data_IF_907484658754
#
_entry.id   IF_907484658754
#
_cell.length_a   1.000
_cell.length_b   1.000
_cell.length_c   1.000
_cell.angle_alpha   90.00
_cell.angle_beta   90.00
_cell.angle_gamma   90.00
#
_symmetry.space_group_name_H-M   'P 1'
#
loop_
_entity.id
_entity.type
_entity.pdbx_description
1 polymer ?
#
# COMPACT_ATOMS: atom_id res chain seq x y z
N UNK A 1 10.07 -8.32 2.42
CA UNK A 1 8.40 -8.75 2.66
C UNK A 1 8.39 -9.38 1.59
N UNK A 2 7.40 -10.23 1.76
CA UNK A 2 6.52 -10.79 0.12
C UNK A 2 5.77 -10.53 -0.26
N UNK A 3 5.85 -9.81 -1.72
CA UNK A 3 4.55 -9.04 -2.22
C UNK A 3 3.34 -9.28 -1.67
N UNK A 4 2.70 -10.93 -1.39
CA UNK A 4 1.41 -10.92 -1.23
C UNK A 4 1.23 -11.07 -0.10
N UNK A 5 1.99 -10.67 1.28
CA UNK A 5 1.29 -10.72 2.77
C UNK A 5 0.72 -9.25 2.90
N UNK A 6 1.22 -8.03 2.28
CA UNK A 6 0.37 -6.82 2.81
C UNK A 6 -0.93 -6.54 2.73
N UNK A 7 -1.83 -6.93 2.03
CA UNK A 7 -3.04 -7.41 2.70
C UNK A 7 -3.56 -7.52 4.01
N UNK A 8 -2.81 -8.38 4.23
CA UNK A 8 -3.34 -9.32 5.71
C UNK A 8 -2.52 -8.29 6.58
N UNK A 9 -1.58 -7.46 6.43
CA UNK A 9 -0.99 -6.96 7.44
C UNK A 9 -1.48 -5.24 7.46
N UNK A 10 -2.18 -4.87 6.42
CA UNK A 10 -3.03 -3.74 6.63
C UNK A 10 -4.55 -3.66 7.29
N UNK A 11 -5.03 -5.19 7.38
CA UNK A 11 -6.25 -5.62 7.39
C UNK A 11 -6.15 -5.73 8.63
N UNK A 12 -4.56 -6.40 9.57
CA UNK A 12 -4.73 -6.66 10.89
C UNK A 12 -4.14 -4.97 11.35
N UNK A 13 -3.81 -4.59 10.54
CA UNK A 13 -3.50 -2.92 11.16
C UNK A 13 -4.91 -1.81 11.41
N UNK A 14 -5.60 -1.93 10.22
CA UNK A 14 -7.15 -1.63 10.59
C UNK A 14 -7.73 -2.79 12.04
N UNK A 15 -7.92 -3.64 11.85
CA UNK A 15 -8.55 -4.01 13.01
C UNK A 15 -8.00 -3.75 13.92
N UNK A 16 -6.45 -3.55 14.27
CA UNK A 16 -6.17 -2.93 15.76
C UNK A 16 -6.27 -1.49 16.15
N UNK A 17 -6.25 -0.73 14.53
CA UNK A 17 -6.94 1.13 15.01
C UNK A 17 -8.27 0.86 15.87
N UNK A 18 -9.12 -0.17 15.25
CA UNK A 18 -10.12 -0.42 16.01
C UNK A 18 -10.67 -0.62 17.16
N UNK A 19 -9.92 -1.62 17.75
CA UNK A 19 -9.65 -2.35 18.84
C UNK A 19 -9.25 -0.92 19.82
N UNK A 20 -8.21 -0.10 19.67
CA UNK A 20 -7.47 0.82 20.12
C UNK A 20 -9.04 1.99 20.29
N UNK A 21 -9.24 2.25 19.42
CA UNK A 21 -10.54 3.13 19.69
C UNK A 21 -11.41 2.64 20.56
N UNK A 22 -11.84 1.65 20.43
CA UNK A 22 -12.86 1.44 21.17
C UNK A 22 -12.52 1.37 22.49
N UNK A 23 -11.18 0.92 23.20
CA UNK A 23 -10.33 1.46 24.27
C UNK A 23 -10.80 2.75 24.51
N UNK A 24 -10.46 3.64 23.45
CA UNK A 24 -10.46 5.16 23.90
C UNK A 24 -11.41 5.50 24.45
N UNK A 25 -12.79 5.05 23.51
CA UNK A 25 -13.90 5.65 24.45
C UNK A 25 -14.37 4.83 25.26
N UNK A 26 -14.16 3.47 25.74
CA UNK A 26 -14.43 2.75 27.12
C UNK A 26 -13.79 4.04 27.93
N UNK A 27 -12.54 4.33 27.74
CA UNK A 27 -12.16 5.42 28.92
C UNK A 27 -12.51 6.83 29.27
N UNK A 28 -13.51 7.00 28.44
CA UNK A 28 -14.78 7.96 28.44
C UNK A 28 -13.94 9.39 28.15
N UNK A 29 -14.96 10.64 28.81
CA UNK A 29 -14.49 11.86 29.15
C UNK A 29 -13.80 12.06 29.61
N UNK A 30 -13.77 13.75 30.54
CA UNK A 30 -12.88 14.33 31.38
C UNK A 30 -13.23 13.59 32.59
N UNK A 31 -12.26 13.00 33.78
CA UNK A 31 -13.22 12.86 35.21
C UNK A 31 -13.56 13.74 36.06
N UNK A 32 -14.84 14.33 36.46
CA UNK A 32 -14.77 15.04 37.01
C UNK A 32 -14.77 14.69 38.66
N UNK A 33 -14.33 16.01 39.32
CA UNK A 33 -14.09 16.09 40.43
C UNK A 33 -14.91 15.53 41.83
N UNK A 34 -14.57 14.23 43.00
CA UNK A 34 -15.56 13.37 43.64
C UNK A 34 -15.39 14.59 44.49
N UNK A 35 -17.02 15.38 45.62
CA UNK A 35 -16.86 15.74 46.51
C UNK A 35 -16.40 15.21 47.50
N UNK A 36 -16.66 13.78 47.90
CA UNK A 36 -15.97 13.00 48.84
C UNK A 36 -14.24 12.83 49.45
N UNK A 37 -13.82 13.26 48.25
CA UNK A 37 -12.18 13.15 47.96
C UNK A 37 -11.46 14.35 48.22
N UNK A 38 -10.17 14.34 49.21
CA UNK A 38 -9.67 15.74 48.96
C UNK A 38 -8.92 15.73 47.86
N UNK A 39 -8.71 17.30 47.39
CA UNK A 39 -8.46 17.97 46.15
C UNK A 39 -7.06 16.59 46.01
N UNK A 40 -5.94 16.44 46.32
CA UNK A 40 -5.02 15.73 46.21
C UNK A 40 -5.14 14.41 45.61
N UNK A 41 -6.48 13.60 46.44
CA UNK A 41 -6.85 12.16 45.63
C UNK A 41 -7.42 12.43 44.72
N UNK A 42 -8.38 13.56 44.43
CA UNK A 42 -9.00 13.94 42.69
C UNK A 42 -8.04 14.27 41.88
N UNK A 43 -6.75 15.25 42.06
CA UNK A 43 -5.70 15.52 41.26
C UNK A 43 -4.81 13.97 40.56
N UNK A 44 -4.71 12.89 41.41
CA UNK A 44 -4.42 11.92 41.27
C UNK A 44 -5.20 11.02 40.46
N UNK A 45 -6.75 10.81 40.73
CA UNK A 45 -7.42 10.22 39.85
C UNK A 45 -7.51 10.89 38.50
N UNK A 46 -7.75 12.65 38.17
CA UNK A 46 -7.48 12.73 37.04
C UNK A 46 -6.19 12.54 36.17
N UNK A 47 -4.95 13.17 36.73
CA UNK A 47 -3.67 12.33 36.41
C UNK A 47 -3.47 11.39 35.92
N UNK A 48 -4.32 10.18 36.59
CA UNK A 48 -4.17 8.72 35.93
C UNK A 48 -5.10 8.29 34.45
N UNK A 49 -5.98 8.63 35.07
CA UNK A 49 -6.85 9.02 33.82
C UNK A 49 -6.46 9.65 32.60
N UNK A 50 -5.91 10.54 32.56
CA UNK A 50 -5.28 11.09 31.56
C UNK A 50 -3.59 10.65 31.10
N UNK A 51 -2.42 10.24 31.85
CA UNK A 51 -1.93 8.99 31.50
C UNK A 51 -2.15 8.08 30.64
N UNK A 52 -3.41 7.45 31.22
CA UNK A 52 -3.56 6.37 30.69
C UNK A 52 -4.61 6.40 29.32
N UNK A 53 -5.57 7.59 28.83
CA UNK A 53 -5.86 8.37 27.95
C UNK A 53 -4.53 8.82 26.77
N UNK A 54 -3.58 9.25 27.59
CA UNK A 54 -2.25 9.71 26.35
C UNK A 54 -1.38 8.78 25.98
N UNK A 55 -1.47 7.54 27.02
CA UNK A 55 -1.03 6.09 26.27
C UNK A 55 -1.73 6.02 25.18
N UNK A 56 -2.84 5.76 25.07
CA UNK A 56 -3.89 5.28 24.30
C UNK A 56 -3.82 5.78 22.98
N UNK A 57 -3.89 7.09 22.84
CA UNK A 57 -3.64 8.57 21.80
C UNK A 57 -2.54 7.74 21.18
N UNK A 58 -1.21 7.84 22.07
CA UNK A 58 -0.36 7.79 21.42
C UNK A 58 0.01 5.89 20.76
N UNK A 59 -0.46 4.97 21.10
CA UNK A 59 -0.29 3.90 20.82
C UNK A 59 -1.46 3.91 19.54
N UNK A 60 -2.15 4.44 19.15
CA UNK A 60 -3.44 5.06 18.21
C UNK A 60 -2.75 5.92 17.08
N UNK A 61 -2.00 6.57 17.42
CA UNK A 61 -1.21 7.69 16.35
C UNK A 61 0.21 6.53 15.56
N UNK A 62 0.78 5.66 16.43
CA UNK A 62 1.45 4.76 15.99
C UNK A 62 1.38 3.53 15.16
N UNK A 63 0.10 3.37 15.46
CA UNK A 63 -0.72 2.26 14.41
C UNK A 63 -1.34 2.96 13.46
N UNK A 64 -1.66 4.24 13.40
CA UNK A 64 -1.56 4.88 11.77
C UNK A 64 -0.70 5.27 10.97
N UNK A 65 0.12 5.45 12.01
CA UNK A 65 1.81 5.70 10.98
C UNK A 65 2.27 4.40 10.67
N UNK A 66 2.22 3.55 11.07
CA UNK A 66 2.30 2.33 10.31
C UNK A 66 1.61 1.52 9.13
N UNK A 67 0.27 1.92 9.58
CA UNK A 67 -1.28 1.69 8.58
C UNK A 67 -0.61 2.35 7.15
N UNK A 68 -0.67 4.03 7.13
CA UNK A 68 0.17 4.98 6.06
C UNK A 68 1.09 4.66 5.74
N UNK A 69 2.58 4.17 6.18
CA UNK A 69 3.79 3.83 5.66
C UNK A 69 3.33 1.99 4.57
N UNK A 70 2.72 1.46 5.33
CA UNK A 70 1.79 -0.01 4.58
C UNK A 70 1.20 0.48 3.55
N UNK A 71 0.22 1.35 3.93
CA UNK A 71 -0.52 1.83 1.93
C UNK A 71 0.78 2.39 0.75
N UNK A 72 1.96 3.54 1.67
CA UNK A 72 3.10 3.89 0.46
C UNK A 72 3.68 2.64 0.07
N UNK A 73 3.63 1.98 0.45
CA UNK A 73 4.42 0.36 0.13
C UNK A 73 3.64 0.05 -1.02
N UNK A 74 2.61 -0.44 -0.78
CA UNK A 74 1.31 -0.91 -1.91
C UNK A 74 1.24 0.12 -2.60
N UNK A 75 1.17 1.21 -2.82
CA UNK A 75 1.14 2.05 -4.13
C UNK A 75 2.44 2.03 -4.27
N UNK A 76 3.62 2.04 -4.29
CA UNK A 76 4.96 1.92 -4.75
C UNK A 76 5.29 0.51 -5.47
N UNK A 77 4.57 -0.70 -4.85
CA UNK A 77 4.27 -1.91 -5.58
C UNK A 77 3.62 -1.50 -6.66
N UNK A 78 2.37 -1.16 -6.70
CA UNK A 78 1.14 -0.67 -7.57
C UNK A 78 1.80 0.16 -8.87
N UNK A 79 2.69 0.90 -8.80
CA UNK A 79 3.52 1.57 -9.66
C UNK A 79 4.76 0.39 -10.47
N UNK A 80 5.26 0.06 -9.38
CA UNK A 80 6.37 -0.61 -10.15
C UNK A 80 5.30 -1.53 -11.12
N UNK A 81 3.99 -2.27 -10.81
CA UNK A 81 3.37 -3.18 -11.64
C UNK A 81 3.28 -2.82 -12.46
N UNK A 82 2.39 -1.86 -12.95
CA UNK A 82 2.11 -0.46 -13.82
C UNK A 82 3.09 -0.27 -14.90
N UNK A 83 4.41 -0.32 -14.28
CA UNK A 83 5.66 0.32 -15.16
C UNK A 83 6.12 -0.93 -16.37
N UNK A 84 6.07 -2.40 -15.35
CA UNK A 84 6.55 -3.47 -15.95
C UNK A 84 5.42 -4.13 -16.65
N UNK A 85 4.12 -3.87 -16.64
CA UNK A 85 3.08 -3.93 -18.05
C UNK A 85 3.19 -2.92 -19.04
N UNK A 86 3.45 -1.90 -18.76
CA UNK A 86 3.77 -0.99 -19.95
C UNK A 86 5.10 -1.54 -20.96
N UNK A 87 6.23 -1.73 -20.22
CA UNK A 87 6.97 -2.38 -20.69
C UNK A 87 6.94 -3.65 -21.61
N UNK A 88 6.35 -4.78 -20.76
CA UNK A 88 6.04 -5.33 -21.44
C UNK A 88 4.69 -5.30 -22.49
N UNK A 89 4.21 -4.08 -22.68
CA UNK A 89 3.29 -3.78 -23.95
C UNK A 89 4.15 -3.14 -25.60
N UNK A 90 5.11 -2.56 -24.77
CA UNK A 90 6.23 -2.40 -25.67
C UNK A 90 6.75 -3.31 -26.13
N UNK A 91 7.36 -4.06 -25.63
CA UNK A 91 8.20 -4.98 -26.35
C UNK A 91 7.67 -5.78 -27.14
N UNK A 92 6.05 -6.20 -26.67
CA UNK A 92 5.17 -7.31 -27.61
C UNK A 92 4.82 -6.34 -28.64
N UNK A 93 4.53 -5.01 -28.92
CA UNK A 93 4.57 -3.85 -29.75
C UNK A 93 5.73 -4.39 -31.13
N UNK A 94 6.41 -3.98 -30.53
CA UNK A 94 7.84 -4.28 -31.61
C UNK A 94 8.30 -5.72 -31.85
N UNK A 95 7.72 -6.26 -31.42
CA UNK A 95 7.88 -8.24 -31.67
C UNK A 95 7.26 -7.96 -32.73
N UNK A 96 5.61 -7.63 -32.85
CA UNK A 96 4.98 -7.72 -33.67
C UNK A 96 5.52 -6.80 -34.97
N UNK A 97 5.56 -5.60 -34.52
CA UNK A 97 6.01 -5.09 -35.88
C UNK A 97 7.38 -5.53 -36.53
N UNK A 98 8.68 -6.08 -35.94
CA UNK A 98 9.90 -6.64 -36.26
C UNK A 98 8.94 -8.36 -37.53
N UNK A 99 8.16 -9.01 -36.79
CA UNK A 99 7.76 -10.27 -37.80
C UNK A 99 7.19 -9.38 -38.64
N UNK A 100 6.34 -8.33 -38.93
CA UNK A 100 5.91 -7.96 -39.88
C UNK A 100 7.18 -7.36 -41.35
N UNK A 101 8.14 -6.79 -40.42
CA UNK A 101 9.03 -6.49 -41.38
C UNK A 101 10.02 -7.40 -41.95
N UNK A 102 10.25 -8.66 -40.89
CA UNK A 102 11.13 -9.36 -41.45
C UNK A 102 10.41 -10.40 -42.95
N UNK A 103 8.72 -10.22 -42.35
CA UNK A 103 7.95 -10.91 -43.60
C UNK A 103 7.90 -10.63 -45.17
N UNK A 104 7.74 -9.09 -44.87
CA UNK A 104 7.82 -8.30 -45.90
C UNK A 104 9.32 -8.54 -46.70
N UNK A 105 10.51 -8.27 -46.16
CA UNK A 105 11.87 -8.68 -46.61
C UNK A 105 11.93 -10.45 -47.23
N UNK A 106 11.38 -11.08 -46.81
CA UNK A 106 11.20 -12.42 -47.44
C UNK A 106 10.80 -12.40 -48.37
N UNK A 107 9.69 -11.85 -48.35
CA UNK A 107 8.70 -11.83 -49.38
C UNK A 107 9.62 -11.31 -51.09
N UNK A 108 10.03 -10.24 -50.60
CA UNK A 108 10.70 -9.34 -52.12
C UNK A 108 11.85 -10.12 -52.27
N UNK A 109 12.91 -10.98 -51.38
CA UNK A 109 13.86 -12.33 -51.85
C UNK A 109 13.41 -13.26 -52.85
N UNK A 110 11.82 -13.59 -52.56
CA UNK A 110 11.17 -14.90 -53.24
C UNK A 110 11.00 -14.37 -54.80
N UNK A 111 11.17 -12.95 -54.85
CA UNK A 111 10.41 -12.03 -56.25
C UNK A 111 11.69 -11.98 -56.95
N UNK A 112 12.85 -11.75 -56.23
CA UNK A 112 14.51 -11.35 -56.89
C UNK A 112 14.72 -12.26 -57.70
N UNK A 113 14.52 -13.89 -57.31
CA UNK A 113 15.14 -15.03 -57.84
C UNK A 113 14.07 -15.76 -58.88
N UNK A 114 13.37 -15.10 -59.52
CA UNK A 114 12.69 -15.52 -60.99
C UNK A 114 13.65 -15.14 -62.23
N UNK A 115 14.33 -14.57 -62.28
CA UNK A 115 15.02 -13.35 -63.29
C UNK A 115 16.61 -13.66 -63.51
N UNK A 116 16.84 -14.64 -64.35
CA UNK A 116 18.02 -15.33 -64.97
C UNK A 116 17.79 -16.20 -65.77
N UNK A 117 18.16 -16.30 -66.84
CA UNK A 117 18.02 -16.26 -68.53
C UNK A 117 18.55 -17.30 -69.24
N UNK A 118 17.29 -17.27 -70.14
CA UNK A 118 17.32 -18.26 -71.53
C UNK A 118 16.73 -17.84 -72.76
N UNK A 119 17.33 -17.28 -74.07
CA UNK A 119 18.46 -18.02 -74.43
C UNK A 119 18.96 -17.07 -75.74
#
# INVERSE_FOLDING_TARGET
MSKLGMGEIIYDLRKTIQVIQLELDELGGPVSDMPELITSANLLRSNEHLTKVSKKQSELLSAYGKYSMTLEDMIAIVFDIQNDLKNILKEQSNLISDQKSAMLKNKKKSVTNKKSPKK
#
